data_IF_372643324378
#
_entry.id   IF_372643324378
#
_cell.length_a   1.000
_cell.length_b   1.000
_cell.length_c   1.000
_cell.angle_alpha   90.00
_cell.angle_beta   90.00
_cell.angle_gamma   90.00
#
_symmetry.space_group_name_H-M   'P 1'
#
loop_
_entity.id
_entity.type
_entity.pdbx_description
1 polymer ?
#
# COMPACT_ATOMS: atom_id res chain seq x y z
N UNK A 1 21.48 -25.05 -8.54
CA UNK A 1 20.18 -25.78 -7.46
C UNK A 1 20.13 -24.30 -6.76
N UNK A 2 21.00 -23.66 -5.61
CA UNK A 2 20.76 -22.30 -5.09
C UNK A 2 19.86 -21.37 -5.60
N UNK A 3 20.25 -20.80 -6.96
CA UNK A 3 20.15 -20.04 -7.78
C UNK A 3 18.71 -20.28 -8.45
N UNK A 4 18.67 -21.68 -8.44
CA UNK A 4 17.35 -22.06 -8.95
C UNK A 4 16.42 -22.08 -8.19
N UNK A 5 16.48 -22.51 -6.88
CA UNK A 5 15.89 -22.24 -5.47
C UNK A 5 15.25 -21.17 -5.38
N UNK A 6 16.50 -19.92 -5.02
CA UNK A 6 15.63 -18.75 -5.10
C UNK A 6 14.67 -18.02 -6.29
N UNK A 7 15.16 -18.22 -7.50
CA UNK A 7 13.91 -17.84 -8.59
C UNK A 7 12.72 -18.82 -8.32
N UNK A 8 12.83 -19.91 -8.38
CA UNK A 8 11.09 -20.17 -8.30
C UNK A 8 10.63 -19.94 -6.82
N UNK A 9 11.09 -19.38 -5.56
CA UNK A 9 10.86 -18.83 -4.41
C UNK A 9 10.03 -17.35 -5.03
N UNK A 10 11.04 -16.56 -5.56
CA UNK A 10 10.57 -15.17 -6.21
C UNK A 10 9.79 -15.47 -6.94
N UNK A 11 9.49 -16.40 -8.00
CA UNK A 11 8.27 -16.97 -9.24
C UNK A 11 7.48 -17.20 -8.06
N UNK A 12 7.22 -17.76 -6.99
CA UNK A 12 5.90 -18.17 -6.17
C UNK A 12 5.60 -17.32 -5.48
N UNK A 13 6.43 -16.29 -4.98
CA UNK A 13 6.10 -14.83 -4.23
C UNK A 13 5.60 -13.92 -4.93
N UNK A 14 5.82 -13.42 -6.41
CA UNK A 14 5.45 -12.75 -7.71
C UNK A 14 3.76 -13.34 -7.44
N UNK A 15 3.66 -14.94 -7.53
CA UNK A 15 2.31 -15.00 -8.07
C UNK A 15 1.62 -14.93 -7.00
N UNK A 16 1.97 -14.99 -5.75
CA UNK A 16 0.57 -14.92 -4.02
C UNK A 16 0.56 -13.38 -4.26
N UNK A 17 1.34 -12.76 -4.62
CA UNK A 17 1.07 -11.22 -4.31
C UNK A 17 0.34 -10.34 -5.63
N UNK A 18 0.17 -11.52 -7.01
CA UNK A 18 -1.00 -11.20 -8.09
C UNK A 18 -2.04 -11.73 -7.16
N UNK A 19 -2.18 -12.61 -7.03
CA UNK A 19 -3.57 -13.64 -6.60
C UNK A 19 -3.97 -12.56 -5.46
N UNK A 20 -3.62 -12.07 -4.37
CA UNK A 20 -3.38 -11.12 -3.36
C UNK A 20 -4.29 -9.77 -4.06
N UNK A 21 -3.82 -9.02 -4.93
CA UNK A 21 -4.17 -7.98 -5.81
C UNK A 21 -5.78 -8.63 -6.38
N UNK A 22 -6.16 -9.61 -6.68
CA UNK A 22 -6.92 -10.37 -7.44
C UNK A 22 -8.69 -10.13 -6.67
N UNK A 23 -7.74 -10.76 -5.14
CA UNK A 23 -8.76 -10.68 -4.14
C UNK A 23 -8.78 -9.31 -3.64
N UNK A 24 -8.28 -8.61 -3.06
CA UNK A 24 -8.37 -7.19 -2.61
C UNK A 24 -9.35 -6.67 -3.85
N UNK A 25 -9.51 -6.45 -4.67
CA UNK A 25 -9.91 -6.00 -6.32
C UNK A 25 -11.50 -6.53 -6.32
N UNK A 26 -11.14 -8.04 -5.27
CA UNK A 26 -13.39 -8.52 -5.46
C UNK A 26 -13.81 -7.79 -4.36
N UNK A 27 -12.90 -8.09 -2.96
CA UNK A 27 -12.85 -7.51 -2.11
C UNK A 27 -13.88 -6.18 -2.07
N UNK A 28 -13.15 -4.88 -2.48
CA UNK A 28 -13.62 -3.42 -2.98
C UNK A 28 -14.83 -3.44 -3.61
N UNK A 29 -15.14 -4.32 -4.68
CA UNK A 29 -16.28 -4.55 -5.36
C UNK A 29 -17.59 -4.67 -4.54
N UNK A 30 -16.96 -5.66 -3.68
CA UNK A 30 -18.09 -6.03 -3.04
C UNK A 30 -18.44 -5.05 -1.62
N UNK A 31 -17.58 -3.90 -1.41
CA UNK A 31 -17.75 -3.15 -0.32
C UNK A 31 -17.24 -3.82 0.80
N UNK A 32 -16.99 -4.81 0.97
CA UNK A 32 -16.44 -5.90 2.22
C UNK A 32 -14.81 -5.45 1.94
N UNK A 33 -14.76 -3.84 2.89
CA UNK A 33 -13.09 -3.57 3.70
C UNK A 33 -12.31 -3.98 4.30
N UNK A 34 -13.36 -4.45 5.47
CA UNK A 34 -13.31 -5.41 6.85
C UNK A 34 -12.00 -6.76 6.53
N UNK A 35 -12.84 -7.58 5.44
CA UNK A 35 -11.90 -8.58 4.80
C UNK A 35 -11.09 -8.23 3.70
N UNK A 36 -10.86 -7.16 2.88
CA UNK A 36 -9.38 -7.00 2.44
C UNK A 36 -8.35 -6.25 3.46
N UNK A 37 -9.05 -5.55 4.56
CA UNK A 37 -7.49 -5.13 5.58
C UNK A 37 -7.17 -6.33 6.18
N UNK A 38 -8.05 -7.29 6.67
CA UNK A 38 -7.39 -8.61 6.89
C UNK A 38 -5.92 -9.76 6.01
N UNK A 39 -6.68 -9.52 4.98
CA UNK A 39 -5.70 -9.87 3.49
C UNK A 39 -4.43 -9.47 3.25
N UNK A 40 -4.72 -8.16 3.80
CA UNK A 40 -3.51 -6.96 2.71
C UNK A 40 -2.60 -6.82 4.30
N UNK A 41 -3.44 -7.09 5.55
CA UNK A 41 -2.34 -6.93 6.75
C UNK A 41 -1.76 -8.17 6.97
N UNK A 42 -2.22 -9.59 6.38
CA UNK A 42 -1.65 -10.62 6.43
C UNK A 42 -0.42 -10.69 5.73
N UNK A 43 -0.65 -10.40 4.32
CA UNK A 43 0.18 -9.74 3.14
C UNK A 43 1.53 -9.08 3.69
N UNK A 44 1.24 -8.06 4.38
CA UNK A 44 2.12 -7.23 4.82
C UNK A 44 3.58 -8.11 6.10
N UNK A 45 2.46 -9.16 6.72
CA UNK A 45 3.13 -9.64 7.34
C UNK A 45 4.40 -10.73 6.88
N UNK A 46 3.79 -11.51 5.95
CA UNK A 46 4.59 -12.68 4.96
C UNK A 46 5.20 -11.86 4.51
N UNK A 47 4.66 -10.43 4.03
CA UNK A 47 6.16 -10.29 2.42
C UNK A 47 6.34 -8.49 2.72
N UNK A 48 6.94 -8.16 4.08
CA UNK A 48 7.25 -6.80 4.65
C UNK A 48 8.22 -6.55 3.73
N UNK A 49 8.98 -7.11 2.82
CA UNK A 49 9.85 -6.34 1.64
C UNK A 49 8.69 -5.88 0.48
N UNK A 50 7.75 -6.12 0.03
CA UNK A 50 7.27 -6.45 -0.99
C UNK A 50 5.80 -4.76 -0.92
N UNK A 51 6.39 -3.90 -2.05
CA UNK A 51 5.48 -2.70 -2.60
C UNK A 51 3.65 -2.80 -2.75
N UNK A 52 3.64 -4.56 -3.17
CA UNK A 52 2.36 -4.57 -3.30
C UNK A 52 1.45 -4.51 -2.15
N UNK A 53 1.73 -4.97 -1.20
CA UNK A 53 0.30 -5.10 0.11
C UNK A 53 0.24 -3.44 0.28
N UNK A 54 1.38 -2.73 0.32
CA UNK A 54 1.23 -1.78 0.90
C UNK A 54 0.14 -0.58 0.60
N UNK A 55 0.42 -0.76 -1.37
CA UNK A 55 -0.30 -0.05 -2.04
C UNK A 55 -1.90 -0.18 -2.17
N UNK A 56 -2.12 -2.04 -1.91
CA UNK A 56 -3.62 -2.71 -1.89
C UNK A 56 -4.18 -1.82 -0.33
N UNK A 57 -3.02 -1.51 0.58
CA UNK A 57 -4.17 -0.93 1.82
C UNK A 57 -4.20 -0.09 1.56
N UNK A 58 -2.88 0.95 0.65
CA UNK A 58 -3.55 2.47 0.58
C UNK A 58 -5.04 2.87 0.06
N UNK A 59 -5.14 1.60 -1.18
CA UNK A 59 -6.50 1.81 -1.92
C UNK A 59 -7.69 1.64 -0.86
N UNK A 60 -7.29 0.26 -0.09
CA UNK A 60 -8.38 0.20 1.06
C UNK A 60 -9.00 1.54 1.77
N UNK A 61 -8.19 1.68 2.08
CA UNK A 61 -8.09 2.88 3.09
C UNK A 61 -9.03 4.50 2.57
N UNK A 62 -8.14 4.03 0.98
CA UNK A 62 -8.94 5.52 0.29
C UNK A 62 -10.52 4.94 -0.29
N UNK A 63 -10.74 3.91 -0.22
CA UNK A 63 -12.07 3.72 -0.13
C UNK A 63 -13.49 3.75 0.74
N UNK A 64 -12.20 4.13 1.75
CA UNK A 64 -12.95 4.11 3.19
C UNK A 64 -13.18 5.62 3.88
N UNK A 65 -12.50 6.43 2.93
CA UNK A 65 -12.60 8.32 2.79
C UNK A 65 -10.93 8.54 3.87
N UNK A 66 -10.22 7.59 4.02
CA UNK A 66 -9.10 7.32 4.89
C UNK A 66 -7.63 8.30 3.87
N UNK A 67 -8.10 9.05 3.16
CA UNK A 67 -6.89 9.59 2.17
C UNK A 67 -5.41 9.79 2.94
N UNK A 68 -5.26 10.66 3.94
CA UNK A 68 -4.12 11.07 4.44
C UNK A 68 -3.02 9.48 4.89
N UNK A 69 -4.26 8.65 5.31
CA UNK A 69 -3.23 7.18 5.93
C UNK A 69 -2.97 6.87 4.62
N UNK A 70 -4.10 6.38 3.85
CA UNK A 70 -3.98 5.66 2.33
C UNK A 70 -2.62 6.56 1.85
N UNK A 71 -2.04 8.02 1.68
CA UNK A 71 -0.81 8.49 1.06
C UNK A 71 0.30 8.03 1.97
N UNK A 72 0.43 7.73 3.26
CA UNK A 72 1.43 7.09 3.69
C UNK A 72 1.77 5.67 3.24
N UNK A 73 0.87 4.55 2.86
CA UNK A 73 1.15 3.54 2.55
C UNK A 73 1.51 3.94 1.06
N UNK A 74 0.75 4.58 0.37
CA UNK A 74 1.46 4.87 -0.78
C UNK A 74 2.73 5.11 -0.95
N UNK A 75 3.22 6.28 -0.06
CA UNK A 75 4.40 6.43 0.13
C UNK A 75 5.72 5.24 0.40
N UNK A 76 5.11 4.00 1.94
CA UNK A 76 5.81 2.96 2.22
C UNK A 76 6.17 2.16 0.78
N UNK A 77 5.10 1.99 0.28
CA UNK A 77 5.59 1.11 -0.95
C UNK A 77 6.35 1.83 -1.99
N UNK A 78 6.42 2.96 -2.03
CA UNK A 78 7.58 3.34 -3.13
C UNK A 78 8.56 3.94 -2.16
N UNK A 79 9.11 3.50 -1.00
CA UNK A 79 10.09 3.29 -0.38
C UNK A 79 10.97 2.15 -0.49
N UNK A 80 9.22 1.35 -0.31
CA UNK A 80 10.20 -0.39 -1.00
C UNK A 80 10.32 -0.49 -2.05
N UNK A 81 9.67 -0.02 -2.99
CA UNK A 81 10.38 -0.03 -4.79
C UNK A 81 9.56 1.47 -5.47
N UNK A 82 10.90 2.24 -5.49
CA UNK A 82 10.62 3.17 -6.15
C UNK A 82 10.28 3.75 -7.28
N UNK A 83 10.20 2.42 -8.09
CA UNK A 83 9.95 1.80 -9.40
C UNK A 83 8.55 1.39 -9.63
N UNK A 84 7.94 1.67 -8.64
CA UNK A 84 6.51 0.75 -8.03
C UNK A 84 5.06 1.91 -8.81
N UNK A 85 4.96 1.97 -10.05
CA UNK A 85 4.37 2.59 -10.68
C UNK A 85 2.92 2.75 -10.07
N UNK A 86 2.07 1.56 -9.90
CA UNK A 86 0.80 1.84 -8.99
C UNK A 86 1.10 2.63 -8.26
N UNK A 87 2.12 2.62 -7.20
CA UNK A 87 1.77 3.44 -5.84
C UNK A 87 2.29 4.94 -6.33
N UNK A 88 2.99 5.66 -7.31
CA UNK A 88 3.49 6.31 -7.83
C UNK A 88 2.21 7.13 -8.69
N UNK A 89 1.23 6.66 -9.23
CA UNK A 89 -0.19 6.68 -9.72
C UNK A 89 -1.01 7.63 -9.29
N UNK A 90 -1.59 6.54 -7.49
CA UNK A 90 -2.05 6.68 -7.12
C UNK A 90 -1.64 7.77 -6.02
N UNK A 91 -0.36 7.92 -5.41
CA UNK A 91 0.27 9.18 -4.95
C UNK A 91 -0.03 10.42 -5.45
N UNK A 92 -0.12 10.38 -7.09
CA UNK A 92 0.17 11.50 -7.68
C UNK A 92 -1.75 12.29 -8.22
N UNK A 93 -2.98 11.19 -7.80
CA UNK A 93 -3.95 11.45 -7.75
C UNK A 93 -4.05 11.78 -6.36
N UNK A 94 -3.92 11.45 -5.39
CA UNK A 94 -4.15 12.22 -4.07
C UNK A 94 -3.27 13.03 -3.49
N UNK A 95 -2.31 13.56 -3.93
CA UNK A 95 -1.12 14.86 -4.23
C UNK A 95 -2.04 15.97 -4.78
N UNK A 96 -2.31 15.72 -5.88
CA UNK A 96 -3.36 17.02 -6.34
C UNK A 96 -4.51 17.11 -5.96
N UNK A 97 -5.15 16.32 -5.20
CA UNK A 97 -5.65 17.01 -3.90
C UNK A 97 -5.28 18.70 -3.29
N UNK A 98 -5.42 19.80 -3.94
CA UNK A 98 -5.09 21.08 -3.45
C UNK A 98 -5.49 20.94 -2.11
N UNK A 99 -4.33 21.88 -1.59
CA UNK A 99 -3.98 22.25 -0.24
C UNK A 99 -5.47 23.61 -0.47
N UNK A 100 -6.73 22.88 -0.61
CA UNK A 100 -7.81 23.88 -0.45
C UNK A 100 -8.17 23.53 1.08
N UNK A 101 -7.72 24.00 2.31
CA UNK A 101 -8.10 24.50 3.50
C UNK A 101 -8.08 22.95 4.57
N UNK A 102 -7.33 22.60 5.06
CA UNK A 102 -6.86 22.55 6.37
C UNK A 102 -5.44 22.31 6.09
N UNK A 103 -4.46 23.27 6.79
CA UNK A 103 -2.82 22.93 7.85
C UNK A 103 -3.45 21.23 8.33
N UNK A 104 -2.85 20.70 8.20
CA UNK A 104 -2.93 19.11 8.69
C UNK A 104 -1.55 19.80 10.04
N UNK A 105 -2.42 20.01 10.88
CA UNK A 105 -1.95 20.29 12.63
C UNK A 105 -1.22 18.91 12.90
N UNK A 106 0.16 18.69 12.24
CA UNK A 106 1.20 17.91 13.65
C UNK A 106 1.08 19.07 14.61
N UNK A 107 0.52 18.69 15.62
CA UNK A 107 1.23 19.46 16.87
C UNK A 107 2.67 19.30 17.15
N UNK A 108 3.39 20.65 17.28
CA UNK A 108 4.32 21.03 18.57
C UNK A 108 5.38 20.37 18.60
N UNK A 109 6.50 21.13 18.36
CA UNK A 109 7.43 21.17 19.19
C UNK A 109 8.38 20.30 19.00
N UNK A 110 9.64 20.23 18.12
CA UNK A 110 10.93 20.47 18.70
C UNK A 110 11.71 21.44 18.39
N UNK A 111 11.42 22.30 20.07
CA UNK A 111 11.92 23.05 20.47
C UNK A 111 12.34 22.19 21.52
N UNK A 112 13.72 21.65 21.41
CA UNK A 112 14.65 21.31 22.80
C UNK A 112 15.72 21.99 22.33
N UNK A 113 16.83 23.37 22.65
CA UNK A 113 17.11 24.15 22.50
C UNK A 113 19.02 23.76 21.29
#
# INVERSE_FOLDING_TARGET
>A
MREEINRIEEDETEKNLRELCIKVKRCCRKHDYITGEKMVMNAMGQYPDAAQPHNLYGVLLEKTGQHTAAMRHFRAALALNPSYRPANYNLEQYGQLRVTGRRCQYGDEWAIY
#
